data_IF_042958241067
#
_entry.id   IF_042958241067
#
_cell.length_a   1.000
_cell.length_b   1.000
_cell.length_c   1.000
_cell.angle_alpha   90.00
_cell.angle_beta   90.00
_cell.angle_gamma   90.00
#
_symmetry.space_group_name_H-M   'P 1'
#
loop_
_entity.id
_entity.type
_entity.pdbx_description
1 polymer ?
#
# COMPACT_ATOMS: atom_id res chain seq x y z
N UNK A 1 21.75 33.67 21.74
CA UNK A 1 21.22 32.53 21.36
C UNK A 1 21.70 32.75 19.49
N UNK A 2 21.85 31.75 19.15
CA UNK A 2 22.48 31.29 17.43
C UNK A 2 21.31 30.34 17.16
N UNK A 3 20.13 31.12 16.36
CA UNK A 3 19.34 30.26 15.24
C UNK A 3 20.17 29.56 14.54
N UNK A 4 20.03 27.98 14.24
CA UNK A 4 20.40 26.76 13.76
C UNK A 4 20.78 26.94 12.33
N UNK A 5 21.29 26.92 11.56
CA UNK A 5 21.84 27.07 10.12
C UNK A 5 20.39 26.44 9.41
N UNK A 6 19.76 25.35 10.19
CA UNK A 6 18.45 24.65 9.26
C UNK A 6 17.21 25.21 9.80
N UNK A 7 16.91 26.03 10.66
CA UNK A 7 15.87 26.59 11.02
C UNK A 7 15.93 28.00 9.92
N UNK A 8 16.82 28.68 9.63
CA UNK A 8 17.45 29.72 8.95
C UNK A 8 16.64 29.41 7.47
N UNK A 9 17.05 28.24 7.02
CA UNK A 9 16.85 27.38 5.91
C UNK A 9 15.29 27.26 5.72
N UNK A 10 14.45 26.39 6.39
CA UNK A 10 13.31 26.45 6.85
C UNK A 10 12.48 27.30 6.54
N UNK A 11 12.79 28.80 7.42
CA UNK A 11 12.05 30.23 7.54
C UNK A 11 12.22 30.57 5.68
N UNK A 12 13.60 30.44 5.20
CA UNK A 12 13.80 30.68 3.46
C UNK A 12 12.57 30.17 2.81
N UNK A 13 12.48 28.96 2.78
CA UNK A 13 11.76 27.81 1.81
C UNK A 13 10.41 28.20 2.22
N UNK A 14 9.80 28.39 3.46
CA UNK A 14 8.69 28.71 3.81
C UNK A 14 8.42 30.02 3.20
N UNK A 15 8.82 31.14 3.00
CA UNK A 15 8.75 32.39 2.57
C UNK A 15 8.77 32.42 0.85
N UNK A 16 9.41 31.48 0.40
CA UNK A 16 9.74 31.37 -0.92
C UNK A 16 7.74 30.98 -1.51
N UNK A 17 7.86 29.99 -0.27
CA UNK A 17 5.97 29.31 -0.86
C UNK A 17 5.43 29.99 -0.99
N UNK A 18 5.05 30.91 0.44
CA UNK A 18 4.01 31.74 0.62
C UNK A 18 4.14 32.66 -0.43
N UNK A 19 5.19 33.46 -0.82
CA UNK A 19 5.17 34.18 -2.04
C UNK A 19 4.98 34.06 -3.61
N UNK A 20 5.05 32.14 -3.76
CA UNK A 20 4.53 32.23 -5.33
C UNK A 20 2.97 32.64 -5.82
N UNK A 21 2.49 33.08 -6.54
CA UNK A 21 1.47 33.39 -7.18
C UNK A 21 0.99 32.21 -7.90
N UNK A 22 0.10 31.89 -7.26
CA UNK A 22 -0.71 30.73 -7.80
C UNK A 22 -1.29 30.70 -9.03
N UNK A 23 -0.66 29.71 -9.87
CA UNK A 23 -1.14 29.96 -11.37
C UNK A 23 -2.43 29.85 -11.60
N UNK A 24 -3.33 30.42 -12.59
CA UNK A 24 -4.54 30.54 -13.10
C UNK A 24 -5.25 29.03 -13.15
N UNK A 25 -4.50 28.45 -13.86
CA UNK A 25 -4.53 26.71 -14.33
C UNK A 25 -5.03 26.02 -13.20
N UNK A 26 -3.93 26.16 -12.14
CA UNK A 26 -4.66 25.36 -10.36
C UNK A 26 -6.13 25.55 -9.94
N UNK A 27 -6.40 27.02 -10.36
CA UNK A 27 -7.69 27.00 -9.91
C UNK A 27 -8.94 26.42 -10.59
N UNK A 28 -8.72 26.25 -12.03
CA UNK A 28 -9.71 24.87 -12.79
C UNK A 28 -9.65 23.66 -11.96
N UNK A 29 -8.34 23.14 -11.86
CA UNK A 29 -8.14 22.11 -11.89
C UNK A 29 -8.42 21.82 -9.96
N UNK A 30 -8.36 22.75 -9.11
CA UNK A 30 -9.31 22.74 -7.79
C UNK A 30 -10.36 22.95 -7.83
N UNK A 31 -11.07 23.34 -8.64
CA UNK A 31 -12.36 23.35 -8.86
C UNK A 31 -12.93 22.45 -9.50
N UNK A 32 -12.27 21.49 -10.31
CA UNK A 32 -12.84 20.01 -10.96
C UNK A 32 -12.36 19.61 -9.19
N UNK A 33 -11.07 19.29 -8.87
CA UNK A 33 -11.51 18.18 -7.65
C UNK A 33 -12.26 18.30 -6.80
N UNK A 34 -12.95 19.27 -6.29
CA UNK A 34 -14.00 20.73 -5.12
C UNK A 34 -15.47 19.65 -6.30
N UNK A 35 -15.62 19.79 -7.49
CA UNK A 35 -16.48 19.64 -7.99
C UNK A 35 -16.88 18.08 -7.87
N UNK A 36 -15.72 17.08 -8.23
CA UNK A 36 -15.86 15.77 -8.30
C UNK A 36 -16.41 15.48 -6.49
N UNK A 37 -15.56 15.51 -5.29
CA UNK A 37 -15.85 15.41 -4.05
C UNK A 37 -17.41 15.71 -3.92
N UNK A 38 -18.04 16.96 -4.17
CA UNK A 38 -19.09 16.98 -4.63
C UNK A 38 -20.31 16.56 -4.72
N UNK A 39 -19.68 15.96 -6.05
CA UNK A 39 -20.59 15.04 -7.01
C UNK A 39 -20.94 13.64 -6.33
N UNK A 40 -19.43 12.54 -5.85
CA UNK A 40 -19.65 11.64 -4.86
C UNK A 40 -20.68 11.75 -3.74
N UNK A 41 -20.33 13.51 -2.69
CA UNK A 41 -20.85 13.82 -1.74
C UNK A 41 -22.66 13.60 -1.92
N UNK A 42 -22.69 14.33 -3.34
CA UNK A 42 -24.38 14.39 -3.36
C UNK A 42 -24.87 12.79 -3.79
N UNK A 43 -24.48 12.13 -4.53
CA UNK A 43 -24.31 10.66 -4.89
C UNK A 43 -24.63 9.64 -3.58
N UNK A 44 -23.51 9.89 -2.53
CA UNK A 44 -23.97 9.43 -1.58
C UNK A 44 -25.00 9.71 -0.82
N UNK A 45 -25.56 11.29 -0.43
CA UNK A 45 -26.10 11.43 -0.23
C UNK A 45 -27.79 11.36 -0.58
N UNK A 46 -27.55 10.76 -2.04
CA UNK A 46 -28.98 10.30 -2.90
C UNK A 46 -29.75 9.57 -2.16
N UNK A 47 -28.21 8.19 -2.27
CA UNK A 47 -28.56 7.05 -2.25
C UNK A 47 -29.03 6.46 -0.33
N UNK A 48 -28.56 7.20 0.83
CA UNK A 48 -29.45 7.06 1.96
C UNK A 48 -30.67 7.89 1.43
N UNK A 49 -30.73 8.87 1.03
CA UNK A 49 -32.61 9.07 1.18
C UNK A 49 -33.47 8.25 0.70
N UNK A 50 -32.90 7.71 -0.74
CA UNK A 50 -33.72 7.26 -1.25
C UNK A 50 -34.07 5.42 -0.14
N UNK A 51 -33.46 4.94 0.51
CA UNK A 51 -33.43 4.14 1.39
C UNK A 51 -34.47 4.38 2.89
N UNK A 52 -34.40 5.27 3.01
CA UNK A 52 -35.04 5.96 4.13
C UNK A 52 -37.07 6.15 4.11
N UNK A 53 -37.64 6.20 3.39
CA UNK A 53 -39.21 6.33 3.51
C UNK A 53 -39.67 5.59 2.41
N UNK A 54 -39.91 4.37 2.77
CA UNK A 54 -41.46 3.55 2.78
C UNK A 54 -41.35 2.57 3.84
N UNK A 55 -42.03 2.37 4.78
CA UNK A 55 -41.98 1.24 5.64
C UNK A 55 -43.12 1.63 6.97
N UNK A 56 -44.86 1.85 6.30
CA UNK A 56 -45.81 1.40 7.07
C UNK A 56 -47.11 1.72 6.26
N UNK A 57 -47.46 0.36 5.57
CA UNK A 57 -48.82 -0.02 6.38
C UNK A 57 -49.22 -1.26 5.11
N UNK A 58 -49.94 -2.65 5.92
CA UNK A 58 -50.29 -4.06 5.28
C UNK A 58 -51.30 -4.21 4.10
N UNK A 59 -51.22 -4.75 3.33
CA UNK A 59 -52.29 -5.55 2.92
C UNK A 59 -52.29 -6.06 1.47
N UNK A 60 -51.91 -7.51 2.00
CA UNK A 60 -52.15 -8.51 0.93
C UNK A 60 -52.08 -9.01 -0.80
N UNK A 61 -51.21 -9.05 -1.29
CA UNK A 61 -51.51 -10.33 -2.35
C UNK A 61 -50.08 -10.86 -2.78
N UNK A 62 -50.44 -12.39 -3.24
CA UNK A 62 -48.64 -13.23 -3.63
C UNK A 62 -48.78 -13.31 -5.02
N UNK A 63 -47.91 -13.36 -5.68
CA UNK A 63 -47.49 -13.74 -6.87
C UNK A 63 -45.42 -13.56 -6.99
N UNK A 64 -45.21 -14.32 -7.56
CA UNK A 64 -43.69 -15.03 -6.88
C UNK A 64 -42.51 -14.68 -7.64
N UNK A 65 -41.44 -14.36 -6.85
CA UNK A 65 -40.38 -14.19 -7.65
C UNK A 65 -38.86 -14.15 -6.37
N UNK A 66 -38.00 -14.98 -7.63
CA UNK A 66 -36.45 -15.26 -6.87
C UNK A 66 -36.02 -14.25 -6.00
N UNK A 67 -35.66 -15.17 -5.00
CA UNK A 67 -34.91 -14.50 -3.66
C UNK A 67 -33.05 -14.72 -4.60
N UNK A 68 -32.85 -13.41 -4.49
CA UNK A 68 -31.22 -12.97 -4.67
C UNK A 68 -30.90 -12.88 -2.90
N UNK A 69 -29.75 -13.88 -2.56
CA UNK A 69 -29.09 -13.60 -1.12
C UNK A 69 -27.60 -13.11 -0.55
N UNK A 70 -27.70 -11.36 -1.15
CA UNK A 70 -26.97 -10.85 -0.66
C UNK A 70 -26.62 -9.94 0.34
N UNK A 71 -27.01 -10.01 1.20
CA UNK A 71 -27.79 -8.99 2.35
C UNK A 71 -26.41 -9.55 3.81
N UNK A 72 -25.65 -10.49 3.65
CA UNK A 72 -24.90 -10.79 5.05
C UNK A 72 -23.34 -11.48 4.75
N UNK A 73 -22.91 -10.85 3.74
CA UNK A 73 -21.59 -11.69 3.19
C UNK A 73 -20.28 -10.70 3.87
N UNK A 74 -20.38 -9.43 5.05
CA UNK A 74 -19.82 -9.18 5.03
C UNK A 74 -19.57 -9.90 6.88
N UNK A 75 -20.29 -10.31 7.47
CA UNK A 75 -20.25 -10.55 8.83
C UNK A 75 -19.25 -12.18 8.25
N UNK A 76 -20.71 -12.71 7.68
CA UNK A 76 -19.69 -14.18 7.20
C UNK A 76 -18.62 -14.56 6.62
N UNK A 77 -18.29 -13.74 5.81
CA UNK A 77 -16.69 -13.87 5.57
C UNK A 77 -15.62 -13.71 6.60
N UNK A 78 -16.10 -12.53 7.39
CA UNK A 78 -15.00 -12.53 8.78
C UNK A 78 -15.11 -14.17 9.47
N UNK A 79 -16.48 -14.33 9.52
CA UNK A 79 -17.23 -15.53 10.68
C UNK A 79 -15.75 -16.69 9.89
N UNK A 80 -15.98 -16.75 8.40
CA UNK A 80 -15.86 -18.00 7.86
C UNK A 80 -14.40 -18.07 7.64
N UNK A 81 -13.48 -16.88 7.88
CA UNK A 81 -12.12 -16.93 7.67
C UNK A 81 -11.40 -17.34 8.96
N UNK A 82 -12.41 -16.63 10.58
CA UNK A 82 -11.98 -17.26 11.46
C UNK A 82 -12.18 -18.86 11.83
N UNK A 83 -13.41 -19.00 10.94
CA UNK A 83 -13.64 -20.76 11.42
C UNK A 83 -12.71 -21.64 10.16
N UNK A 84 -12.50 -20.77 9.62
CA UNK A 84 -11.35 -21.52 8.73
C UNK A 84 -10.01 -21.70 9.32
N UNK A 85 -9.94 -20.64 9.74
CA UNK A 85 -8.18 -20.44 10.28
C UNK A 85 -8.57 -21.73 11.91
N UNK A 86 -9.16 -21.85 12.69
CA UNK A 86 -9.77 -22.61 13.57
C UNK A 86 -9.98 -24.25 13.21
N UNK A 87 -10.24 -24.29 11.89
CA UNK A 87 -11.07 -25.79 11.63
C UNK A 87 -9.55 -26.22 11.22
N UNK A 88 -8.45 -25.12 10.59
CA UNK A 88 -7.04 -25.91 10.02
C UNK A 88 -6.01 -25.80 11.44
N UNK A 89 -6.44 -24.98 12.55
CA UNK A 89 -5.49 -25.44 13.45
C UNK A 89 -5.85 -26.58 14.29
N UNK A 90 -7.22 -27.39 14.02
CA UNK A 90 -7.76 -28.26 15.12
C UNK A 90 -8.03 -29.72 14.32
N UNK A 91 -8.03 -29.85 13.18
CA UNK A 91 -8.47 -30.87 12.51
C UNK A 91 -7.19 -31.56 11.31
N UNK A 92 -6.27 -32.26 11.37
CA UNK A 92 -5.35 -32.75 10.53
C UNK A 92 -5.89 -33.10 9.49
N UNK A 93 -7.29 -34.20 9.72
CA UNK A 93 -7.85 -34.48 8.34
C UNK A 93 -8.55 -33.54 7.31
N UNK A 94 -8.68 -32.43 8.01
CA UNK A 94 -9.56 -31.07 6.81
C UNK A 94 -8.27 -30.06 6.81
N UNK A 95 -7.12 -29.99 7.52
CA UNK A 95 -5.94 -29.41 6.61
C UNK A 95 -5.29 -30.70 5.56
N UNK A 96 -4.98 -31.95 5.62
CA UNK A 96 -4.79 -32.77 4.54
C UNK A 96 -5.50 -32.93 3.48
N UNK A 97 -6.89 -32.00 3.39
CA UNK A 97 -7.93 -32.03 1.91
C UNK A 97 -7.85 -30.68 1.82
N UNK A 98 -7.27 -29.79 2.17
CA UNK A 98 -7.42 -28.22 1.32
C UNK A 98 -6.50 -28.14 1.26
N UNK A 99 -4.63 -28.95 1.14
CA UNK A 99 -3.94 -28.97 0.80
C UNK A 99 -3.49 -29.85 -0.77
N UNK A 100 -5.03 -30.29 -1.46
CA UNK A 100 -5.61 -30.97 -2.84
C UNK A 100 -6.12 -29.84 -3.78
N UNK A 101 -6.12 -28.88 -3.31
CA UNK A 101 -6.61 -27.76 -4.36
C UNK A 101 -5.48 -27.13 -5.32
N UNK A 102 -5.67 -27.45 -6.62
CA UNK A 102 -4.26 -26.92 -7.35
C UNK A 102 -3.80 -25.32 -7.28
N UNK A 103 -4.59 -24.79 -6.34
CA UNK A 103 -3.58 -23.57 -6.37
C UNK A 103 -3.46 -23.22 -4.81
N UNK A 104 -3.54 -24.08 -4.31
CA UNK A 104 -3.11 -24.55 -3.00
C UNK A 104 -2.07 -24.88 -2.69
N UNK A 105 -1.16 -24.97 -3.23
CA UNK A 105 0.04 -26.00 -3.49
C UNK A 105 1.20 -25.77 -2.27
N UNK A 106 1.61 -25.19 -1.63
CA UNK A 106 2.23 -24.57 -0.77
C UNK A 106 1.55 -23.76 0.66
N UNK A 107 1.89 -24.09 1.68
CA UNK A 107 1.70 -23.26 2.70
C UNK A 107 2.48 -22.14 2.79
N UNK A 108 1.78 -21.09 2.54
CA UNK A 108 2.86 -19.75 2.71
C UNK A 108 4.00 -19.82 3.62
N UNK A 109 5.16 -19.26 3.23
CA UNK A 109 6.42 -19.02 3.90
C UNK A 109 6.44 -18.28 4.96
N UNK A 110 5.45 -17.47 4.96
CA UNK A 110 5.33 -15.94 5.29
C UNK A 110 3.77 -15.91 6.43
N UNK A 111 4.16 -15.55 7.28
CA UNK A 111 3.06 -15.82 8.28
C UNK A 111 2.89 -14.31 8.73
N UNK A 112 1.92 -13.52 10.05
CA UNK A 112 1.99 -12.58 10.73
C UNK A 112 2.29 -13.26 11.87
N UNK A 113 3.62 -12.86 12.22
CA UNK A 113 3.91 -12.95 13.35
C UNK A 113 3.70 -12.03 14.60
N UNK A 114 3.15 -11.15 14.59
CA UNK A 114 2.57 -10.17 15.61
C UNK A 114 1.69 -8.98 14.83
N UNK A 115 0.47 -8.97 15.51
CA UNK A 115 -0.10 -7.73 15.22
C UNK A 115 -0.58 -6.85 16.15
N UNK A 116 -1.05 -6.02 15.88
CA UNK A 116 -1.42 -4.85 16.84
C UNK A 116 -2.48 -3.96 16.30
N UNK A 117 -3.41 -4.05 16.82
CA UNK A 117 -4.89 -3.26 16.56
C UNK A 117 -5.43 -2.67 17.84
N UNK A 118 -5.23 -0.89 17.59
CA UNK A 118 -6.42 -0.03 18.74
C UNK A 118 -7.06 0.15 17.60
N UNK A 119 -8.24 0.30 18.42
CA UNK A 119 -9.58 1.26 17.62
C UNK A 119 -9.99 1.68 19.01
N UNK A 120 -9.92 3.26 18.93
CA UNK A 120 -10.79 4.37 19.72
C UNK A 120 -11.74 5.09 19.19
N UNK A 121 -12.25 6.53 19.49
CA UNK A 121 -12.91 7.36 19.31
C UNK A 121 -12.16 8.03 18.36
N UNK A 122 -10.68 8.00 18.59
CA UNK A 122 -9.70 9.01 17.87
C UNK A 122 -9.15 8.54 16.87
N UNK A 123 -8.63 7.08 16.58
CA UNK A 123 -7.47 6.50 16.19
C UNK A 123 -7.72 4.92 15.83
N UNK A 124 -7.92 4.31 14.35
CA UNK A 124 -7.49 3.25 14.47
C UNK A 124 -5.97 2.95 13.88
N UNK A 125 -5.70 1.76 14.40
CA UNK A 125 -3.94 1.59 14.19
C UNK A 125 -4.62 -0.14 13.75
N UNK A 126 -4.13 -0.61 12.86
CA UNK A 126 -4.35 -1.83 12.64
C UNK A 126 -2.38 -2.32 11.82
N UNK A 127 -1.88 -3.36 12.25
CA UNK A 127 -0.37 -3.69 12.24
C UNK A 127 -0.07 -4.86 12.15
N UNK A 128 0.30 -5.37 10.95
CA UNK A 128 0.94 -6.77 10.89
C UNK A 128 2.18 -7.07 10.34
N UNK A 129 2.54 -7.83 11.61
CA UNK A 129 4.47 -7.47 11.15
C UNK A 129 4.31 -9.61 10.86
N UNK A 130 4.75 -9.11 9.40
CA UNK A 130 5.26 -10.83 9.17
C UNK A 130 6.53 -11.53 9.37
N UNK A 131 6.58 -12.57 9.20
CA UNK A 131 8.08 -13.49 9.92
C UNK A 131 7.91 -14.68 8.23
N UNK A 132 9.19 -15.06 7.76
CA UNK A 132 9.81 -15.42 6.97
C UNK A 132 9.79 -17.01 7.74
N UNK A 133 9.52 -18.05 7.03
CA UNK A 133 9.53 -19.27 7.95
C UNK A 133 11.08 -19.89 7.66
N UNK A 134 11.82 -20.34 8.28
CA UNK A 134 12.93 -21.23 8.06
C UNK A 134 12.30 -22.63 7.63
N UNK A 135 13.47 -22.97 6.75
CA UNK A 135 13.06 -24.43 6.35
C UNK A 135 13.43 -25.11 7.38
N UNK A 136 12.87 -26.44 7.77
CA UNK A 136 13.39 -27.51 8.90
C UNK A 136 14.73 -27.84 8.54
N UNK A 137 15.01 -27.63 9.80
CA UNK A 137 16.68 -28.37 10.47
C UNK A 137 17.28 -29.46 9.66
N UNK A 138 18.16 -28.82 8.87
CA UNK A 138 18.91 -30.41 8.11
C UNK A 138 19.23 -29.99 6.83
N UNK A 139 18.50 -28.82 5.96
CA UNK A 139 19.35 -27.91 5.42
C UNK A 139 19.89 -27.10 5.82
N UNK A 140 21.21 -26.61 4.86
CA UNK A 140 22.27 -25.75 4.93
C UNK A 140 21.63 -24.03 5.55
N UNK A 141 21.11 -23.74 6.43
CA UNK A 141 20.09 -22.58 6.38
C UNK A 141 20.87 -21.50 6.53
N UNK A 142 20.64 -20.47 5.14
CA UNK A 142 21.14 -19.46 5.37
C UNK A 142 20.47 -18.15 6.11
N UNK A 143 21.65 -17.21 7.23
CA UNK A 143 20.71 -16.91 7.93
C UNK A 143 20.06 -15.29 7.87
N UNK A 144 19.91 -15.59 6.32
CA UNK A 144 18.58 -14.95 5.49
C UNK A 144 17.67 -14.20 5.89
N UNK A 145 16.70 -15.15 6.05
CA UNK A 145 15.42 -15.51 6.39
C UNK A 145 15.49 -14.57 7.66
N UNK A 146 16.22 -15.42 9.45
CA UNK A 146 16.36 -14.30 10.05
C UNK A 146 16.98 -13.09 10.36
N UNK A 147 18.03 -12.53 9.38
CA UNK A 147 18.09 -11.51 9.42
C UNK A 147 17.31 -10.33 8.89
N UNK A 148 16.35 -10.70 7.45
CA UNK A 148 15.08 -10.45 7.45
C UNK A 148 14.17 -10.00 8.24
N UNK A 149 13.46 -11.09 8.53
CA UNK A 149 12.80 -11.25 9.73
C UNK A 149 13.15 -9.92 10.84
N UNK A 150 13.98 -9.69 11.28
CA UNK A 150 14.86 -9.22 12.28
C UNK A 150 14.96 -7.41 12.04
N UNK A 151 15.33 -7.57 10.54
CA UNK A 151 15.44 -6.17 9.68
C UNK A 151 13.51 -5.73 9.51
N UNK A 152 12.85 -6.30 9.20
CA UNK A 152 11.21 -5.79 9.52
C UNK A 152 10.68 -5.58 10.18
N UNK A 153 10.97 -6.90 11.55
CA UNK A 153 10.77 -6.32 12.85
C UNK A 153 11.16 -4.78 13.40
N UNK A 154 12.45 -4.70 13.67
CA UNK A 154 13.09 -3.06 13.95
C UNK A 154 12.63 -2.35 13.15
N UNK A 155 12.43 -2.12 11.59
CA UNK A 155 11.66 -0.97 11.05
C UNK A 155 9.98 -0.85 11.68
N UNK A 156 9.47 -2.34 11.58
CA UNK A 156 7.66 -2.17 11.82
C UNK A 156 7.38 -1.68 13.47
N UNK A 157 8.47 -2.16 14.15
CA UNK A 157 8.32 -1.66 15.77
C UNK A 157 8.72 -0.10 15.71
N UNK A 158 9.89 0.27 14.88
CA UNK A 158 10.23 1.71 15.07
C UNK A 158 9.21 3.10 14.42
N UNK A 159 8.38 2.13 13.24
CA UNK A 159 7.21 2.65 12.59
C UNK A 159 5.82 2.97 13.71
N UNK A 160 5.77 2.09 14.38
CA UNK A 160 4.64 1.51 15.47
C UNK A 160 4.78 2.71 16.68
N UNK A 161 6.06 2.55 17.08
CA UNK A 161 6.53 3.88 18.17
C UNK A 161 6.36 5.54 17.38
N UNK A 162 6.95 5.56 16.07
CA UNK A 162 6.61 7.00 15.63
C UNK A 162 5.38 7.48 14.95
N UNK A 163 4.40 6.64 14.59
CA UNK A 163 3.47 6.27 14.37
C UNK A 163 2.09 7.25 16.23
N UNK A 164 2.70 6.66 17.14
CA UNK A 164 2.00 6.95 18.02
C UNK A 164 2.45 8.39 18.80
N UNK A 165 3.39 8.47 18.58
CA UNK A 165 4.29 10.04 19.07
C UNK A 165 3.66 11.11 17.99
N UNK A 166 3.77 10.48 16.65
CA UNK A 166 2.78 11.24 16.03
C UNK A 166 1.26 12.12 15.89
N UNK A 167 1.01 11.06 16.23
CA UNK A 167 -0.79 10.77 16.58
C UNK A 167 -0.79 12.29 17.62
N UNK A 168 0.03 11.99 18.97
CA UNK A 168 -0.05 12.92 19.89
C UNK A 168 0.14 13.76 19.69
N UNK A 169 1.59 14.10 19.02
CA UNK A 169 2.29 15.44 19.12
C UNK A 169 1.22 16.37 17.88
N UNK A 170 0.55 15.79 16.82
CA UNK A 170 -0.55 16.23 16.08
C UNK A 170 -1.65 16.64 16.87
N UNK A 171 -2.32 15.41 18.01
CA UNK A 171 -3.51 15.75 18.75
C UNK A 171 -3.09 17.45 19.86
N UNK A 172 -2.39 17.25 20.24
CA UNK A 172 -1.32 18.62 20.77
C UNK A 172 -1.43 20.06 20.30
N UNK A 173 -0.80 19.89 19.17
CA UNK A 173 -0.91 20.43 18.28
C UNK A 173 -2.16 20.73 17.78
N UNK A 174 -3.33 20.65 17.95
CA UNK A 174 -4.73 21.01 17.12
C UNK A 174 -5.25 21.27 18.40
N UNK A 175 -5.07 20.99 19.36
CA UNK A 175 -5.69 21.80 20.61
C UNK A 175 -5.20 23.02 21.10
N UNK A 176 -4.15 23.01 20.76
CA UNK A 176 -3.24 24.27 21.60
C UNK A 176 -3.54 25.52 20.13
N UNK A 177 -3.83 25.04 18.94
CA UNK A 177 -4.68 26.15 17.68
C UNK A 177 -6.23 26.42 17.90
N UNK A 178 -6.92 25.96 19.10
CA UNK A 178 -8.22 25.94 19.24
C UNK A 178 -8.93 24.95 18.98
N UNK A 179 -8.49 24.02 18.57
CA UNK A 179 -9.68 22.59 18.28
C UNK A 179 -10.02 21.63 19.56
N UNK A 180 -10.97 21.01 19.64
CA UNK A 180 -11.45 20.22 20.50
C UNK A 180 -11.16 18.75 20.59
N UNK A 181 -11.43 18.42 21.66
CA UNK A 181 -11.35 16.41 21.29
C UNK A 181 -12.14 15.67 20.74
N UNK A 182 -13.47 16.96 20.50
CA UNK A 182 -14.54 15.97 19.55
C UNK A 182 -14.24 16.22 18.08
N UNK A 183 -14.01 17.58 17.96
CA UNK A 183 -13.42 17.87 16.10
C UNK A 183 -11.99 16.94 15.99
N UNK A 184 -11.10 16.52 17.10
CA UNK A 184 -10.19 15.73 16.75
C UNK A 184 -10.48 14.47 16.58
N UNK A 185 -11.37 13.69 17.54
CA UNK A 185 -11.97 12.72 17.08
C UNK A 185 -12.68 12.48 15.60
N UNK A 186 -13.10 13.59 15.27
CA UNK A 186 -13.88 13.57 13.68
C UNK A 186 -13.19 13.62 12.44
N UNK A 187 -11.51 13.69 12.77
CA UNK A 187 -10.83 13.19 11.73
C UNK A 187 -10.60 11.61 11.62
N UNK A 188 -10.33 11.02 12.39
CA UNK A 188 -10.79 9.54 12.16
C UNK A 188 -9.21 8.96 11.76
N UNK A 189 -8.04 9.17 12.59
CA UNK A 189 -6.74 8.69 12.47
C UNK A 189 -6.69 7.51 11.76
N UNK A 190 -6.21 6.92 11.11
CA UNK A 190 -5.91 5.73 10.65
C UNK A 190 -4.61 5.29 10.34
N UNK A 191 -3.92 4.48 11.44
CA UNK A 191 -2.88 3.88 10.68
C UNK A 191 -2.68 2.63 10.24
N UNK A 192 -2.53 1.93 8.85
CA UNK A 192 -2.29 0.50 8.51
C UNK A 192 -0.95 0.36 7.78
N UNK A 193 -0.66 -0.52 8.57
CA UNK A 193 0.95 -1.07 8.58
C UNK A 193 0.36 -2.99 7.56
N UNK A 194 1.36 -3.28 7.03
CA UNK A 194 1.40 -4.72 6.96
C UNK A 194 1.94 -5.29 5.57
N UNK A 195 1.74 -6.35 4.92
CA UNK A 195 2.28 -6.73 3.98
C UNK A 195 1.59 -7.13 2.90
N UNK A 196 2.64 -7.83 1.75
CA UNK A 196 1.80 -8.15 0.75
C UNK A 196 3.17 -9.62 -0.21
N UNK A 197 2.55 -10.76 0.34
CA UNK A 197 3.68 -11.87 -0.74
C UNK A 197 3.04 -11.56 -2.15
N UNK A 198 4.37 -11.05 -3.02
CA UNK A 198 4.04 -10.41 -4.49
C UNK A 198 4.36 -11.60 -5.23
N UNK A 199 5.28 -12.52 -4.99
CA UNK A 199 5.61 -13.81 -5.40
C UNK A 199 6.18 -14.86 -4.58
N UNK A 200 5.82 -16.21 -4.60
CA UNK A 200 6.26 -17.37 -4.04
C UNK A 200 6.77 -18.50 -4.38
N UNK A 201 7.58 -19.08 -4.11
CA UNK A 201 7.86 -20.49 -4.94
C UNK A 201 8.98 -21.40 -3.82
N UNK A 202 9.68 -22.89 -3.82
CA UNK A 202 10.60 -23.30 -2.90
C UNK A 202 11.35 -22.67 -2.70
N UNK A 203 12.19 -21.60 -3.92
CA UNK A 203 13.50 -21.30 -3.85
C UNK A 203 13.57 -19.85 -3.93
N UNK A 204 12.38 -18.99 -4.21
CA UNK A 204 12.20 -17.18 -4.45
C UNK A 204 11.16 -17.05 -3.75
N UNK A 205 11.33 -15.74 -3.06
CA UNK A 205 10.14 -15.07 -2.15
C UNK A 205 10.37 -13.76 -2.73
N UNK A 206 9.26 -12.85 -2.72
CA UNK A 206 8.98 -11.81 -2.92
C UNK A 206 8.21 -11.24 -1.93
N UNK A 207 8.38 -9.91 -0.97
CA UNK A 207 7.61 -9.60 -0.23
C UNK A 207 7.72 -8.15 -0.47
N UNK A 208 6.49 -7.46 0.42
CA UNK A 208 6.36 -6.07 -0.21
C UNK A 208 5.91 -5.95 1.60
N UNK A 209 6.32 -4.78 2.09
CA UNK A 209 6.27 -4.63 3.41
C UNK A 209 5.46 -2.58 2.98
N UNK A 210 4.31 -2.36 3.40
CA UNK A 210 3.82 -1.39 3.70
C UNK A 210 3.30 -0.57 5.18
N UNK A 211 3.48 0.73 5.09
CA UNK A 211 2.62 1.00 5.97
C UNK A 211 2.31 2.63 5.88
N UNK A 212 1.23 3.43 6.14
CA UNK A 212 0.40 4.48 5.84
C UNK A 212 -0.45 5.43 7.01
N UNK A 213 -0.64 6.26 6.94
CA UNK A 213 -0.98 6.81 7.96
C UNK A 213 -2.12 8.12 7.02
N UNK A 214 -3.30 7.89 7.01
CA UNK A 214 -4.57 8.71 6.14
C UNK A 214 -4.60 10.17 6.23
N UNK A 215 -3.60 10.71 7.36
CA UNK A 215 -3.77 12.36 7.30
C UNK A 215 -2.58 13.01 6.66
N UNK A 216 -1.37 11.81 6.70
CA UNK A 216 -0.25 12.44 6.17
C UNK A 216 0.56 11.44 5.34
N UNK A 217 0.93 11.49 4.02
CA UNK A 217 0.69 10.70 2.82
C UNK A 217 2.38 10.83 3.30
N UNK A 218 3.57 11.85 3.50
CA UNK A 218 5.02 11.74 3.69
C UNK A 218 5.38 10.73 5.01
N UNK A 219 4.27 10.44 5.60
CA UNK A 219 4.68 9.39 6.86
C UNK A 219 4.94 7.74 6.38
N UNK A 220 4.46 7.73 5.02
CA UNK A 220 4.25 6.31 4.31
C UNK A 220 5.65 5.38 4.29
N UNK A 221 5.86 4.51 4.17
CA UNK A 221 6.46 3.35 4.38
C UNK A 221 6.67 2.18 3.09
N UNK A 222 7.12 1.70 1.99
CA UNK A 222 7.00 0.98 1.41
C UNK A 222 8.77 0.18 1.11
N UNK A 223 8.81 -1.40 1.53
CA UNK A 223 9.97 -1.80 1.51
C UNK A 223 9.76 -3.02 0.38
N UNK A 224 10.97 -3.39 -0.45
CA UNK A 224 10.71 -4.90 -1.15
C UNK A 224 11.80 -5.62 -0.77
N UNK A 225 11.89 -6.58 -0.38
CA UNK A 225 12.40 -7.83 -0.32
C UNK A 225 12.40 -8.83 -1.05
N UNK A 226 13.07 -9.14 -2.01
CA UNK A 226 13.15 -10.19 -2.99
C UNK A 226 14.23 -11.14 -2.60
N UNK A 227 14.04 -12.33 -2.45
CA UNK A 227 14.66 -12.86 -1.37
C UNK A 227 14.91 -14.69 -2.89
N UNK A 228 16.39 -14.60 -2.87
CA UNK A 228 16.52 -16.49 -3.59
C UNK A 228 16.56 -17.09 -1.73
N UNK A 229 15.96 -17.61 -1.42
CA UNK A 229 16.58 -18.47 -0.41
C UNK A 229 16.74 -19.76 -0.43
N UNK A 230 17.05 -20.70 -1.36
CA UNK A 230 17.99 -21.80 -1.69
C UNK A 230 19.22 -21.16 -1.46
N UNK A 231 19.63 -19.96 -1.96
CA UNK A 231 21.16 -19.52 -1.82
C UNK A 231 21.49 -18.42 -1.02
N UNK A 232 20.53 -18.43 -0.15
CA UNK A 232 20.64 -17.27 0.99
C UNK A 232 21.40 -15.98 0.32
N UNK A 233 20.42 -15.09 -0.70
CA UNK A 233 20.91 -14.18 -0.81
C UNK A 233 19.66 -13.15 -0.77
N UNK A 234 19.47 -11.59 -1.12
CA UNK A 234 18.84 -10.86 -1.80
C UNK A 234 18.74 -11.11 -3.19
N UNK A 235 17.95 -10.79 -3.89
CA UNK A 235 17.63 -10.82 -5.63
C UNK A 235 17.82 -9.20 -6.06
N UNK A 236 18.89 -9.33 -6.77
CA UNK A 236 19.00 -7.94 -7.64
C UNK A 236 18.15 -7.74 -8.88
N UNK A 237 18.09 -6.59 -9.67
CA UNK A 237 17.52 -6.71 -10.92
C UNK A 237 18.51 -7.27 -12.13
N UNK A 238 19.57 -7.71 -11.53
CA UNK A 238 21.02 -8.17 -12.63
C UNK A 238 20.63 -9.71 -12.12
N UNK A 239 20.13 -10.27 -11.36
CA UNK A 239 20.16 -11.52 -11.03
C UNK A 239 18.80 -12.17 -11.93
N UNK A 240 17.65 -11.34 -11.99
CA UNK A 240 16.85 -11.65 -12.55
C UNK A 240 16.81 -11.25 -14.43
N UNK A 241 17.43 -10.45 -14.73
CA UNK A 241 17.34 -9.96 -16.58
C UNK A 241 18.89 -10.22 -16.65
N UNK A 242 19.65 -10.36 -16.53
CA UNK A 242 21.10 -10.57 -16.39
C UNK A 242 22.28 -9.13 -16.60
N UNK A 243 22.98 -9.24 -17.05
CA UNK A 243 24.21 -8.47 -16.94
C UNK A 243 23.52 -6.70 -17.44
N UNK A 244 22.99 -7.07 -18.87
CA UNK A 244 22.24 -6.29 -19.37
C UNK A 244 21.08 -5.36 -18.69
N UNK A 245 20.47 -6.17 -17.47
CA UNK A 245 19.76 -5.27 -17.12
C UNK A 245 19.25 -3.86 -16.61
N UNK A 246 20.31 -3.29 -17.63
CA UNK A 246 20.15 -1.51 -17.34
C UNK A 246 19.29 -1.15 -18.52
N UNK A 247 19.98 -1.94 -19.78
CA UNK A 247 19.73 -1.44 -20.74
C UNK A 247 18.46 -1.96 -21.49
N UNK A 248 18.01 -3.38 -20.57
CA UNK A 248 16.63 -4.15 -20.55
C UNK A 248 15.66 -2.99 -20.24
N UNK A 249 16.02 -2.80 -18.78
CA UNK A 249 14.99 -2.16 -18.28
C UNK A 249 14.18 -0.86 -18.49
N UNK A 250 15.76 -0.38 -19.16
CA UNK A 250 15.36 1.31 -19.22
C UNK A 250 14.65 1.17 -20.40
N UNK A 251 14.86 0.32 -21.71
CA UNK A 251 14.41 0.56 -22.87
C UNK A 251 12.77 0.26 -22.95
N UNK A 252 12.61 -1.00 -21.91
CA UNK A 252 11.17 -1.46 -21.44
C UNK A 252 10.71 -0.69 -20.99
N UNK A 253 11.12 0.25 -20.38
CA UNK A 253 10.16 1.36 -19.14
C UNK A 253 9.96 2.33 -20.64
N UNK A 254 10.56 3.24 -21.00
CA UNK A 254 10.79 4.27 -22.01
C UNK A 254 9.72 3.69 -22.98
N UNK A 255 9.64 2.37 -23.79
CA UNK A 255 8.38 1.78 -24.26
C UNK A 255 6.78 1.72 -23.95
N UNK A 256 6.95 1.31 -22.80
CA UNK A 256 5.54 1.24 -21.92
C UNK A 256 5.44 2.75 -21.75
N UNK A 257 6.34 3.75 -21.25
CA UNK A 257 5.84 4.97 -20.97
C UNK A 257 5.20 5.60 -21.87
N UNK A 258 5.48 5.84 -22.88
CA UNK A 258 5.11 5.42 -24.37
C UNK A 258 3.85 5.51 -25.09
N UNK A 259 3.88 3.85 -25.06
CA UNK A 259 2.68 3.62 -24.98
C UNK A 259 1.22 3.90 -24.35
N UNK A 260 1.68 4.36 -22.85
CA UNK A 260 0.52 4.55 -21.84
C UNK A 260 0.14 5.80 -22.48
N UNK A 261 1.15 6.77 -22.93
CA UNK A 261 0.95 8.08 -23.25
C UNK A 261 -0.20 8.34 -24.44
N UNK A 262 0.22 7.38 -24.94
CA UNK A 262 -0.08 7.50 -26.27
C UNK A 262 -1.96 6.73 -26.21
N UNK A 263 -2.05 5.85 -25.30
CA UNK A 263 -3.47 5.05 -24.87
C UNK A 263 -4.27 6.57 -24.51
N UNK A 264 -3.52 7.21 -23.04
CA UNK A 264 -4.20 8.01 -22.67
C UNK A 264 -3.64 9.53 -22.62
N UNK A 265 -4.25 9.91 -22.81
CA UNK A 265 -3.65 11.89 -23.44
C UNK A 265 -3.95 12.68 -22.16
N UNK A 266 -4.19 12.24 -21.00
CA UNK A 266 -4.20 12.75 -19.68
C UNK A 266 -3.05 12.31 -19.11
N UNK A 267 -2.46 11.10 -19.29
CA UNK A 267 -1.16 10.91 -18.30
C UNK A 267 0.02 11.46 -18.79
N UNK A 268 0.95 12.14 -18.21
CA UNK A 268 2.53 12.24 -18.29
C UNK A 268 3.23 12.24 -17.76
N UNK A 269 4.17 11.45 -18.13
CA UNK A 269 5.35 11.37 -17.41
C UNK A 269 6.65 12.92 -17.78
N UNK A 270 7.05 13.02 -16.35
CA UNK A 270 8.12 13.77 -16.84
C UNK A 270 9.30 13.68 -17.95
N UNK A 271 9.64 14.41 -18.52
CA UNK A 271 10.59 14.90 -20.02
C UNK A 271 11.85 15.65 -19.59
N UNK A 272 11.80 16.46 -18.69
CA UNK A 272 12.89 17.87 -18.26
C UNK A 272 12.53 18.97 -18.55
N UNK A 273 11.32 19.07 -19.39
CA UNK A 273 10.83 20.37 -19.79
C UNK A 273 10.90 21.78 -18.52
N UNK A 274 9.85 21.19 -17.48
CA UNK A 274 9.56 21.52 -16.81
C UNK A 274 10.18 22.07 -15.36
N UNK A 275 11.62 21.44 -15.61
CA UNK A 275 12.68 21.40 -14.16
C UNK A 275 12.67 20.28 -13.93
N UNK A 276 11.75 19.65 -13.64
CA UNK A 276 11.25 18.34 -12.92
C UNK A 276 11.72 17.30 -14.07
N UNK A 277 12.79 16.34 -13.52
CA UNK A 277 13.59 15.45 -13.92
C UNK A 277 12.77 14.27 -14.13
N UNK A 278 12.66 13.50 -15.45
CA UNK A 278 12.48 12.02 -16.09
C UNK A 278 12.71 11.10 -15.33
N UNK A 279 12.25 9.51 -15.91
CA UNK A 279 13.17 8.71 -15.72
C UNK A 279 14.39 8.76 -16.27
N UNK A 280 15.57 8.53 -15.90
CA UNK A 280 16.84 8.53 -16.42
C UNK A 280 17.40 7.05 -16.69
N UNK A 281 17.78 6.59 -15.67
CA UNK A 281 18.16 4.66 -16.02
C UNK A 281 17.89 4.28 -14.46
N UNK A 282 17.51 2.66 -14.34
CA UNK A 282 17.65 2.00 -13.16
C UNK A 282 18.81 1.89 -12.76
N UNK A 283 19.25 1.70 -11.58
CA UNK A 283 20.50 1.24 -11.02
C UNK A 283 20.53 0.55 -9.83
N UNK A 284 20.94 0.22 -8.56
CA UNK A 284 21.38 -1.02 -7.71
C UNK A 284 20.12 -0.47 -6.48
N UNK A 285 19.68 0.66 -6.45
CA UNK A 285 18.75 1.20 -5.23
C UNK A 285 17.31 1.11 -5.74
N UNK A 286 16.90 0.88 -7.39
CA UNK A 286 15.50 0.77 -8.09
C UNK A 286 14.93 -0.85 -7.29
N UNK A 287 13.66 0.16 -7.00
CA UNK A 287 12.75 -0.65 -6.31
C UNK A 287 12.19 -1.42 -7.28
N UNK A 288 11.60 -2.75 -7.00
CA UNK A 288 10.98 -3.43 -7.58
C UNK A 288 10.62 -5.25 -6.60
N UNK A 289 9.87 -5.72 -6.94
CA UNK A 289 9.31 -6.52 -6.32
C UNK A 289 8.71 -8.04 -7.65
N UNK A 290 8.81 -8.83 -7.57
CA UNK A 290 8.66 -10.36 -8.16
C UNK A 290 7.25 -9.96 -8.82
N UNK A 291 6.73 -9.74 -9.79
CA UNK A 291 5.19 -10.28 -10.34
C UNK A 291 4.94 -11.71 -10.10
N UNK A 292 3.72 -12.33 -10.56
CA UNK A 292 2.92 -13.42 -10.58
C UNK A 292 3.87 -14.65 -11.73
N UNK A 293 4.19 -13.28 -12.58
CA UNK A 293 4.80 -14.12 -13.70
C UNK A 293 6.09 -14.64 -13.68
N UNK A 294 6.39 -14.29 -12.66
CA UNK A 294 8.57 -14.37 -11.93
C UNK A 294 9.03 -13.12 -13.30
N UNK A 295 8.87 -12.22 -13.42
CA UNK A 295 9.46 -10.73 -14.15
C UNK A 295 9.36 -9.81 -12.74
N UNK A 296 10.54 -8.95 -12.65
CA UNK A 296 10.59 -8.09 -11.97
C UNK A 296 9.70 -6.76 -12.22
N UNK A 297 9.17 -6.46 -11.41
CA UNK A 297 8.33 -5.16 -11.29
C UNK A 297 9.02 -4.27 -10.66
N UNK A 298 8.95 -3.07 -11.56
CA UNK A 298 9.85 -1.63 -11.42
C UNK A 298 8.77 -1.18 -10.47
N UNK A 299 9.43 -0.40 -9.40
CA UNK A 299 8.24 0.74 -8.79
C UNK A 299 8.93 2.01 -8.68
N UNK A 300 8.21 3.10 -9.00
CA UNK A 300 8.37 4.63 -8.68
C UNK A 300 7.61 5.00 -7.73
N UNK A 301 8.06 6.23 -7.06
CA UNK A 301 7.23 6.71 -5.75
C UNK A 301 6.16 7.55 -6.37
N UNK A 302 5.55 8.17 -5.93
CA UNK A 302 4.61 9.00 -6.39
C UNK A 302 5.58 10.31 -6.41
N UNK A 303 5.49 10.94 -7.29
CA UNK A 303 6.56 12.41 -7.83
C UNK A 303 7.97 12.00 -8.24
N UNK A 304 7.91 10.71 -8.69
CA UNK A 304 9.56 10.08 -8.85
C UNK A 304 9.67 10.47 -10.14
N UNK A 305 8.80 10.05 -10.78
CA UNK A 305 8.45 10.43 -12.57
C UNK A 305 7.36 10.70 -13.37
N UNK A 306 6.08 11.05 -12.30
CA UNK A 306 5.02 11.54 -12.82
C UNK A 306 4.53 12.40 -11.92
N UNK A 307 3.30 13.53 -12.36
CA UNK A 307 2.63 14.13 -10.89
C UNK A 307 1.87 13.02 -9.92
N UNK A 308 2.04 13.30 -8.88
CA UNK A 308 1.43 12.83 -8.07
C UNK A 308 -0.02 12.08 -7.77
N UNK A 309 -0.90 12.99 -8.83
CA UNK A 309 -2.03 12.20 -9.32
C UNK A 309 -2.23 10.72 -9.74
N UNK A 310 -1.31 10.63 -10.63
CA UNK A 310 -0.99 9.16 -10.87
C UNK A 310 -0.69 7.75 -10.30
N UNK A 311 -0.25 8.71 -8.90
CA UNK A 311 -0.08 7.50 -7.95
C UNK A 311 1.22 7.06 -7.88
N UNK A 312 2.05 5.33 -7.62
CA UNK A 312 2.76 4.98 -7.94
C UNK A 312 3.04 4.39 -9.00
N UNK A 313 4.01 4.19 -9.28
CA UNK A 313 4.13 3.73 -11.15
C UNK A 313 4.89 2.40 -11.16
N UNK A 314 4.20 1.65 -12.05
CA UNK A 314 4.60 0.34 -11.78
C UNK A 314 5.15 -0.12 -13.18
N UNK A 315 6.17 -0.47 -13.35
CA UNK A 315 6.45 -1.24 -14.77
C UNK A 315 6.94 -2.55 -14.59
N UNK A 316 6.72 -3.71 -15.30
CA UNK A 316 6.67 -5.08 -15.37
C UNK A 316 7.93 -5.27 -16.20
N UNK A 317 9.08 -6.03 -16.34
CA UNK A 317 9.77 -6.19 -17.23
C UNK A 317 10.39 -7.59 -17.63
N UNK A 318 9.75 -8.00 -18.90
CA UNK A 318 9.62 -9.50 -19.65
C UNK A 318 11.12 -9.59 -19.47
N UNK A 319 11.56 -10.80 -18.53
CA UNK A 319 12.94 -11.82 -19.00
C UNK A 319 13.26 -12.10 -19.63
N UNK A 320 12.31 -12.64 -21.00
CA UNK A 320 12.41 -13.06 -21.73
C UNK A 320 12.04 -12.28 -22.88
N UNK A 321 12.27 -10.63 -23.02
CA UNK A 321 12.59 -10.36 -24.04
C UNK A 321 14.10 -9.79 -24.13
#
# INVERSE_FOLDING_TARGET
MKQSKMEREIGRTKKIYESMETPKALDDVVRGALKQETWEQRDMRRRVSETGTQGKRRGKAAVPGKKSPHGKIGLAAAALAVCFITALNTNEAFAATAGRLPVIGAVSRVLTFRNYDTADEEKEIHMEIPQIQEPEAGSTSSPLAADVNKEIETIMEAYRRDAQQRIEEYKEAFLATGGTEEAFAEKGIKVDAGYEVKYETEDVLSLEITANENWASAYGIQYFYNLDLKNGKKLTLGDLLGQDYKEKANSSIRRQMEERMAADRNLVYWDGSNGMDGFKTVGENTKFYIGANGNPVIVFDKYEIAPGAFGIQEFEINRQE
#
